data_IF_246835554107
#
_entry.id   IF_246835554107
#
_cell.length_a   1.000
_cell.length_b   1.000
_cell.length_c   1.000
_cell.angle_alpha   90.00
_cell.angle_beta   90.00
_cell.angle_gamma   90.00
#
_symmetry.space_group_name_H-M   'P 1'
#
loop_
_entity.id
_entity.type
_entity.pdbx_description
1 polymer ?
#
# COMPACT_ATOMS: atom_id res chain seq x y z
N UNK A 1 23.14 28.32 38.46
CA UNK A 1 24.34 28.27 37.46
C UNK A 1 24.26 26.90 37.26
N UNK A 2 24.01 27.03 35.50
CA UNK A 2 23.26 25.74 34.75
C UNK A 2 24.27 26.35 33.81
N UNK A 3 25.87 25.52 33.98
CA UNK A 3 26.93 25.72 32.63
C UNK A 3 26.72 24.73 31.37
N UNK A 4 26.84 25.57 30.34
CA UNK A 4 26.96 24.71 28.88
C UNK A 4 26.71 23.45 28.63
N UNK A 5 25.68 23.04 27.91
CA UNK A 5 25.20 22.30 26.65
C UNK A 5 26.61 22.35 25.32
N UNK A 6 27.54 21.04 26.16
CA UNK A 6 28.34 20.20 25.18
C UNK A 6 27.98 19.60 23.79
N UNK A 7 27.29 20.65 22.98
CA UNK A 7 27.12 19.39 21.81
C UNK A 7 28.19 19.18 21.04
N UNK A 8 28.44 18.18 21.15
CA UNK A 8 29.34 17.53 20.14
C UNK A 8 28.59 16.88 19.15
N UNK A 9 29.24 17.82 17.99
CA UNK A 9 30.14 16.86 16.51
C UNK A 9 29.19 15.45 16.54
N UNK A 10 28.27 15.87 15.57
CA UNK A 10 28.06 14.16 14.44
C UNK A 10 28.75 14.61 13.27
N UNK A 11 30.32 13.97 13.56
CA UNK A 11 31.01 13.90 12.50
C UNK A 11 30.93 12.15 11.84
N UNK A 12 30.26 11.98 10.39
CA UNK A 12 30.21 10.47 9.86
C UNK A 12 29.58 9.67 9.89
N UNK A 13 28.67 9.92 8.95
CA UNK A 13 28.29 8.28 8.43
C UNK A 13 28.34 8.70 6.66
N UNK A 14 29.68 8.79 6.12
CA UNK A 14 30.21 8.44 4.88
C UNK A 14 29.93 6.80 4.53
N UNK A 15 29.40 6.85 3.31
CA UNK A 15 29.38 5.47 2.65
C UNK A 15 28.63 4.36 3.34
N UNK A 16 27.22 4.18 2.90
CA UNK A 16 26.80 3.03 2.64
C UNK A 16 26.04 3.18 1.17
N UNK A 17 26.34 3.76 0.27
CA UNK A 17 26.15 4.00 -1.00
C UNK A 17 26.07 2.86 -1.69
N UNK A 18 25.96 1.39 -2.06
CA UNK A 18 25.97 0.58 -2.51
C UNK A 18 24.58 -0.55 -2.78
N UNK A 19 23.45 0.05 -2.80
CA UNK A 19 22.25 -0.96 -3.45
C UNK A 19 22.10 -1.12 -4.28
N UNK A 20 22.22 -1.99 -4.86
CA UNK A 20 22.13 -2.51 -6.31
C UNK A 20 20.33 -3.13 -6.11
N UNK A 21 19.89 -2.90 -6.59
CA UNK A 21 18.46 -3.36 -5.67
C UNK A 21 18.37 -3.80 -7.06
N UNK A 22 18.01 -4.49 -7.88
CA UNK A 22 17.40 -5.69 -8.94
C UNK A 22 16.20 -5.02 -9.25
N UNK A 23 16.34 -4.98 -10.75
CA UNK A 23 14.71 -4.60 -11.09
C UNK A 23 14.72 -5.60 -12.51
N UNK A 24 14.82 -7.37 -12.69
CA UNK A 24 14.39 -7.89 -13.59
C UNK A 24 12.76 -7.76 -13.30
N UNK A 25 12.03 -7.56 -14.49
CA UNK A 25 10.62 -8.09 -15.08
C UNK A 25 9.62 -6.70 -14.56
N UNK A 26 9.78 -5.77 -15.04
CA UNK A 26 8.37 -5.29 -14.78
C UNK A 26 7.44 -4.97 -16.87
N UNK A 27 6.32 -6.07 -16.77
CA UNK A 27 5.57 -6.22 -17.83
C UNK A 27 4.36 -5.37 -17.36
N UNK A 28 3.73 -4.70 -18.13
CA UNK A 28 2.29 -3.79 -18.60
C UNK A 28 1.41 -3.78 -17.51
N UNK A 29 1.49 -2.38 -16.35
CA UNK A 29 0.84 -1.80 -15.71
C UNK A 29 -0.18 -1.46 -16.40
N UNK A 30 -0.52 -1.81 -17.30
CA UNK A 30 -2.05 -1.42 -17.57
C UNK A 30 -3.18 -2.07 -16.84
N UNK A 31 -3.44 -1.57 -15.45
CA UNK A 31 -4.41 -1.98 -14.77
C UNK A 31 -5.33 -0.86 -14.52
N UNK A 32 -6.01 -0.38 -15.76
CA UNK A 32 -7.03 1.07 -15.82
C UNK A 32 -8.37 0.75 -15.85
N UNK A 33 -8.91 -0.38 -15.47
CA UNK A 33 -10.12 -0.77 -16.18
C UNK A 33 -11.04 -1.38 -15.54
N UNK A 34 -10.92 -1.86 -13.92
CA UNK A 34 -11.86 -2.66 -13.55
C UNK A 34 -12.04 -1.98 -12.44
N UNK A 35 -12.42 -0.74 -12.28
CA UNK A 35 -12.38 0.16 -10.76
C UNK A 35 -14.17 0.80 -10.73
N UNK A 36 -14.75 0.71 -11.77
CA UNK A 36 -16.05 1.26 -12.48
C UNK A 36 -17.16 0.24 -11.97
N UNK A 37 -16.74 -1.43 -11.61
CA UNK A 37 -17.96 -1.90 -11.53
C UNK A 37 -18.10 -2.49 -10.27
N UNK A 38 -17.93 -1.63 -9.33
CA UNK A 38 -18.14 -2.50 -8.06
C UNK A 38 -19.78 -2.37 -7.50
N UNK A 39 -19.74 -3.26 -7.02
CA UNK A 39 -21.53 -3.39 -6.26
C UNK A 39 -21.70 -3.50 -4.75
N UNK A 40 -22.45 -3.07 -4.34
CA UNK A 40 -23.07 -2.95 -2.72
C UNK A 40 -24.18 -4.57 -2.74
N UNK A 41 -23.39 -5.02 -1.62
CA UNK A 41 -23.82 -5.71 -0.69
C UNK A 41 -26.02 -5.32 0.08
N UNK A 42 -26.37 -5.98 -0.72
CA UNK A 42 -28.05 -5.38 -0.25
C UNK A 42 -28.44 -5.74 0.81
N UNK A 43 -27.55 -6.68 1.84
CA UNK A 43 -27.54 -7.07 3.08
C UNK A 43 -26.81 -6.62 3.99
N UNK A 44 -25.49 -6.06 4.35
CA UNK A 44 -25.05 -5.21 4.54
C UNK A 44 -24.10 -4.09 4.47
N UNK A 45 -24.07 -3.40 2.94
CA UNK A 45 -24.34 -2.13 2.03
C UNK A 45 -22.54 -2.18 2.27
N UNK A 46 -21.99 -3.79 1.80
CA UNK A 46 -20.43 -3.71 1.84
C UNK A 46 -20.19 -3.43 0.71
N UNK A 47 -19.12 -2.31 -0.04
CA UNK A 47 -18.50 -2.36 -1.69
C UNK A 47 -17.86 -3.59 -1.61
N UNK A 48 -18.29 -4.60 -2.95
CA UNK A 48 -17.68 -5.52 -3.35
C UNK A 48 -17.74 -5.05 -5.12
N UNK A 49 -16.19 -6.20 -4.95
CA UNK A 49 -15.92 -6.22 -6.11
C UNK A 49 -17.40 -6.43 -7.90
N UNK A 50 -17.08 -6.36 -9.30
CA UNK A 50 -18.12 -6.66 -9.74
C UNK A 50 -18.24 -8.33 -10.13
N UNK A 51 -17.29 -8.75 -9.80
CA UNK A 51 -17.01 -10.37 -10.35
C UNK A 51 -17.41 -11.13 -9.05
N UNK A 52 -17.45 -10.57 -8.16
CA UNK A 52 -17.75 -10.94 -6.75
C UNK A 52 -18.94 -11.80 -6.44
N UNK A 53 -18.63 -13.10 -6.66
CA UNK A 53 -20.22 -14.24 -6.01
C UNK A 53 -20.70 -13.87 -5.05
N UNK A 54 -19.84 -13.93 -3.95
CA UNK A 54 -20.36 -13.20 -2.33
C UNK A 54 -19.49 -12.26 -1.98
N UNK A 55 -20.77 -11.86 -0.56
CA UNK A 55 -19.83 -10.47 -0.19
C UNK A 55 -19.05 -10.96 0.69
N UNK A 56 -17.65 -10.01 0.94
CA UNK A 56 -16.51 -10.34 1.48
C UNK A 56 -16.26 -10.17 2.82
N UNK A 57 -17.51 -8.80 3.17
CA UNK A 57 -17.81 -9.26 4.33
C UNK A 57 -18.61 -9.68 5.29
N UNK A 58 -19.94 -10.16 4.61
CA UNK A 58 -21.40 -10.80 5.49
C UNK A 58 -21.28 -12.65 5.04
N UNK A 59 -21.21 -12.83 3.72
CA UNK A 59 -20.98 -14.13 3.24
C UNK A 59 -22.32 -14.11 2.00
N UNK A 60 -23.38 -13.19 1.91
CA UNK A 60 -24.19 -13.28 1.44
C UNK A 60 -24.22 -13.38 -0.39
N UNK A 61 -24.09 -14.48 -0.80
CA UNK A 61 -24.41 -13.89 -2.50
C UNK A 61 -25.04 -13.01 -3.14
N UNK A 62 -24.16 -12.38 -3.59
CA UNK A 62 -24.43 -11.25 -4.49
C UNK A 62 -24.37 -11.97 -6.04
N UNK A 63 -25.72 -12.41 -5.56
CA UNK A 63 -26.60 -12.82 -7.34
C UNK A 63 -27.48 -11.25 -7.79
#
# INVERSE_FOLDING_TARGET
>A
SNMSVSNASQAGNSANQTNAQTGADDISENASSDENNAKFCPNCGAKNAADAKFCENCGKKLN
#
